data_IF_387034946770
#
_entry.id   IF_387034946770
#
_cell.length_a   1.000
_cell.length_b   1.000
_cell.length_c   1.000
_cell.angle_alpha   90.00
_cell.angle_beta   90.00
_cell.angle_gamma   90.00
#
_symmetry.space_group_name_H-M   'P 1'
#
loop_
_entity.id
_entity.type
_entity.pdbx_description
1 polymer ?
#
# COMPACT_ATOMS: atom_id res chain seq x y z
N UNK A 1 -24.54 11.99 90.67
CA UNK A 1 -26.09 12.39 90.37
C UNK A 1 -25.95 13.29 89.42
N UNK A 2 -26.78 13.46 88.41
CA UNK A 2 -27.59 13.95 87.66
C UNK A 2 -27.62 15.45 87.31
N UNK A 3 -27.50 15.70 86.26
CA UNK A 3 -28.69 17.12 86.06
C UNK A 3 -28.12 17.14 84.29
N UNK A 4 -29.19 16.47 83.48
CA UNK A 4 -30.42 17.15 82.89
C UNK A 4 -29.86 18.70 82.10
N UNK A 5 -30.16 19.55 81.39
CA UNK A 5 -30.81 19.18 79.55
C UNK A 5 -30.90 20.37 79.12
N UNK A 6 -31.27 20.43 78.05
CA UNK A 6 -31.55 21.51 76.93
C UNK A 6 -30.10 21.39 75.99
N UNK A 7 -30.11 21.38 74.53
CA UNK A 7 -30.45 21.67 73.75
C UNK A 7 -31.15 23.13 73.80
N UNK A 8 -29.71 24.11 72.68
CA UNK A 8 -30.32 24.12 71.54
C UNK A 8 -29.13 25.20 70.53
N UNK A 9 -28.88 24.76 69.73
CA UNK A 9 -28.48 25.55 68.07
C UNK A 9 -27.63 26.47 68.39
N UNK A 10 -26.22 26.60 67.86
CA UNK A 10 -26.02 27.19 66.78
C UNK A 10 -24.71 26.43 65.65
N UNK A 11 -25.12 25.70 64.68
CA UNK A 11 -24.58 24.77 63.86
C UNK A 11 -23.84 26.20 63.20
N UNK A 12 -22.92 26.48 62.47
CA UNK A 12 -22.09 27.23 61.51
C UNK A 12 -20.92 26.60 60.88
N UNK A 13 -21.40 25.32 60.02
CA UNK A 13 -20.30 24.53 59.58
C UNK A 13 -20.30 24.72 57.95
N UNK A 14 -19.67 25.71 57.76
CA UNK A 14 -19.72 25.83 56.28
C UNK A 14 -19.80 24.20 54.76
N UNK A 15 -20.62 24.50 54.08
CA UNK A 15 -21.18 24.29 52.90
C UNK A 15 -19.82 24.11 52.03
N UNK A 16 -18.41 23.61 52.21
CA UNK A 16 -18.09 23.38 50.85
C UNK A 16 -18.56 22.34 50.04
N UNK A 17 -18.78 22.67 49.28
CA UNK A 17 -20.32 21.51 48.30
C UNK A 17 -18.46 21.39 47.37
N UNK A 18 -17.91 19.92 48.05
CA UNK A 18 -17.47 19.52 47.12
C UNK A 18 -18.19 18.88 45.64
N UNK A 19 -18.18 19.65 44.82
CA UNK A 19 -18.38 19.55 43.33
C UNK A 19 -17.32 18.52 43.00
N UNK A 20 -17.32 17.16 43.12
CA UNK A 20 -16.62 16.78 42.59
C UNK A 20 -17.23 16.35 41.07
N UNK A 21 -16.12 16.84 40.55
CA UNK A 21 -16.17 16.82 39.03
C UNK A 21 -16.22 15.20 38.48
N UNK A 22 -17.49 14.16 38.63
CA UNK A 22 -17.65 13.57 38.00
C UNK A 22 -17.23 13.58 36.25
N UNK A 23 -15.79 13.56 36.01
CA UNK A 23 -15.22 13.18 34.83
C UNK A 23 -15.48 11.89 34.64
N UNK A 24 -16.09 11.44 33.75
CA UNK A 24 -16.32 10.24 33.25
C UNK A 24 -14.65 9.25 33.18
N UNK A 25 -14.73 8.06 33.57
CA UNK A 25 -13.58 8.24 33.04
C UNK A 25 -13.16 7.98 31.58
N UNK A 26 -11.80 8.27 31.10
CA UNK A 26 -11.84 8.27 29.87
C UNK A 26 -11.78 7.01 29.25
N UNK A 27 -12.69 7.31 27.90
CA UNK A 27 -12.99 5.83 27.22
C UNK A 27 -11.44 4.37 27.41
N UNK A 28 -11.92 3.44 27.82
CA UNK A 28 -10.62 2.61 27.62
C UNK A 28 -10.92 2.32 26.61
N UNK A 29 -9.18 2.97 25.95
CA UNK A 29 -8.98 2.77 24.40
C UNK A 29 -8.79 1.45 24.34
N UNK A 30 -9.45 0.62 23.89
CA UNK A 30 -9.32 -0.89 23.99
C UNK A 30 -7.87 -1.27 22.80
N UNK A 31 -7.14 -1.72 22.99
CA UNK A 31 -6.04 -2.41 22.14
C UNK A 31 -6.69 -2.89 21.20
N UNK A 32 -5.71 -1.98 19.65
CA UNK A 32 -6.93 -2.07 18.73
C UNK A 32 -6.49 -3.47 17.74
N UNK A 33 -5.53 -4.06 18.25
CA UNK A 33 -5.65 -5.72 17.80
C UNK A 33 -6.84 -6.98 18.29
N UNK A 34 -7.36 -6.25 19.58
CA UNK A 34 -8.15 -6.92 20.29
C UNK A 34 -9.61 -7.42 19.15
N UNK A 35 -9.78 -5.91 18.19
CA UNK A 35 -11.09 -6.16 17.15
C UNK A 35 -10.58 -7.15 16.16
N UNK A 36 -9.25 -7.89 15.86
CA UNK A 36 -8.90 -8.76 14.97
C UNK A 36 -9.14 -10.14 15.60
N UNK A 37 -8.92 -10.43 16.93
CA UNK A 37 -9.05 -11.59 17.37
C UNK A 37 -8.64 -11.38 18.95
N UNK A 38 -9.01 -12.52 19.23
CA UNK A 38 -8.87 -12.84 21.24
C UNK A 38 -7.44 -12.91 20.77
N UNK A 39 -6.79 -12.47 22.18
CA UNK A 39 -5.36 -12.12 22.25
C UNK A 39 -4.53 -13.64 22.19
N UNK A 40 -5.39 -14.90 22.21
CA UNK A 40 -4.23 -15.85 22.11
C UNK A 40 -4.62 -16.10 20.32
N UNK A 41 -4.87 -15.71 19.42
CA UNK A 41 -5.38 -16.12 18.02
C UNK A 41 -4.36 -15.28 17.36
N UNK A 42 -4.00 -16.23 16.50
CA UNK A 42 -3.33 -15.92 15.16
C UNK A 42 -3.28 -14.83 14.90
N UNK A 43 -4.66 -14.11 14.47
CA UNK A 43 -5.48 -12.68 13.82
C UNK A 43 -4.88 -11.67 14.79
N UNK A 44 -4.33 -11.90 16.08
CA UNK A 44 -4.42 -10.93 17.29
C UNK A 44 -2.76 -10.91 16.94
N UNK A 45 -1.99 -11.85 17.36
CA UNK A 45 -0.51 -12.17 16.94
C UNK A 45 0.14 -11.13 15.41
N UNK A 46 -0.28 -11.69 14.61
CA UNK A 46 -0.09 -11.10 13.47
C UNK A 46 -0.40 -9.43 13.64
N UNK A 47 -1.41 -8.92 14.20
CA UNK A 47 -1.96 -7.28 14.05
C UNK A 47 -0.91 -6.71 14.54
N UNK A 48 -0.69 -7.57 16.15
CA UNK A 48 0.71 -6.77 16.98
C UNK A 48 2.27 -7.05 15.95
N UNK A 49 2.39 -7.51 15.45
CA UNK A 49 3.54 -7.92 14.50
C UNK A 49 3.46 -6.58 13.45
N UNK A 50 2.48 -6.66 13.00
CA UNK A 50 1.90 -5.13 11.91
C UNK A 50 2.08 -4.18 12.15
N UNK A 51 1.61 -3.78 13.31
CA UNK A 51 1.61 -2.62 14.16
C UNK A 51 3.50 -2.54 14.79
N UNK A 52 3.95 -3.66 14.75
CA UNK A 52 5.41 -3.38 15.43
C UNK A 52 6.20 -2.65 14.27
N UNK A 53 5.80 -3.80 12.52
CA UNK A 53 6.56 -3.39 11.68
C UNK A 53 6.66 -2.00 11.06
N UNK A 54 5.45 -1.70 11.09
CA UNK A 54 4.86 -0.39 11.10
C UNK A 54 5.53 0.88 11.60
N UNK A 55 5.35 0.49 12.83
CA UNK A 55 6.47 1.45 13.90
C UNK A 55 7.69 1.28 13.41
N UNK A 56 8.45 0.03 13.41
CA UNK A 56 10.18 0.15 12.68
C UNK A 56 10.23 0.87 11.36
N UNK A 57 8.89 0.42 10.51
CA UNK A 57 9.06 1.32 9.52
C UNK A 57 9.35 2.51 9.37
N UNK A 58 8.22 3.45 9.91
CA UNK A 58 7.63 4.75 10.57
C UNK A 58 8.93 5.63 11.13
N UNK A 59 9.70 4.70 11.73
CA UNK A 59 11.01 5.11 12.46
C UNK A 59 12.01 4.88 11.61
N UNK A 60 12.20 4.14 10.73
CA UNK A 60 13.13 4.25 9.79
C UNK A 60 13.31 4.99 8.74
N UNK A 61 11.99 5.57 8.82
CA UNK A 61 12.30 6.51 7.60
C UNK A 61 11.87 8.31 8.26
N UNK A 62 11.66 8.43 9.53
CA UNK A 62 11.86 9.33 10.51
C UNK A 62 13.69 9.56 9.86
N UNK A 63 14.04 8.66 10.25
CA UNK A 63 15.61 8.46 10.55
C UNK A 63 16.83 8.53 9.13
N UNK A 64 16.05 8.48 8.15
CA UNK A 64 16.62 8.46 6.74
C UNK A 64 16.04 8.33 5.73
N UNK A 65 16.51 9.01 4.41
CA UNK A 65 15.54 9.28 3.15
C UNK A 65 14.75 8.31 2.57
N UNK A 66 14.10 7.23 3.51
CA UNK A 66 12.91 6.36 2.90
C UNK A 66 11.83 7.48 2.17
N UNK A 67 11.53 6.65 1.18
CA UNK A 67 9.41 7.73 0.10
C UNK A 67 8.68 7.37 1.39
N UNK A 68 8.08 8.35 1.48
CA UNK A 68 7.15 8.77 2.45
C UNK A 68 5.84 7.47 3.05
N UNK A 69 6.12 5.89 3.46
CA UNK A 69 5.27 5.18 3.25
C UNK A 69 4.24 5.43 3.79
N UNK A 70 3.62 5.91 4.65
CA UNK A 70 2.68 6.50 5.48
C UNK A 70 1.21 7.21 4.66
N UNK A 71 1.41 7.63 4.08
CA UNK A 71 0.03 8.55 3.45
C UNK A 71 -0.57 7.74 2.59
N UNK A 72 -1.37 6.85 3.23
CA UNK A 72 -2.57 5.81 3.02
C UNK A 72 -4.06 6.64 3.21
N UNK A 73 -4.45 7.44 2.42
CA UNK A 73 -5.92 8.04 2.44
C UNK A 73 -6.41 8.61 1.08
N UNK A 74 -6.11 7.82 -0.13
CA UNK A 74 -7.02 8.13 -1.46
C UNK A 74 -6.62 6.90 -2.11
N UNK A 75 -7.89 5.96 -2.45
CA UNK A 75 -7.93 4.43 -3.49
C UNK A 75 -7.66 5.25 -4.70
N UNK A 76 -7.06 6.48 -5.13
CA UNK A 76 -6.46 6.66 -6.45
C UNK A 76 -5.54 7.55 -5.50
N UNK A 77 -4.22 7.68 -5.58
CA UNK A 77 -3.21 8.84 -5.40
C UNK A 77 -3.60 9.71 -6.75
N UNK A 78 -3.84 11.05 -6.41
CA UNK A 78 -4.39 11.33 -7.39
C UNK A 78 -2.57 12.09 -7.98
N UNK A 79 -2.84 11.17 -9.24
CA UNK A 79 -0.63 11.15 -10.11
C UNK A 79 -1.03 12.87 -10.16
N UNK A 80 -0.17 13.41 -10.67
CA UNK A 80 0.31 14.35 -11.79
C UNK A 80 -0.77 14.50 -12.62
N UNK A 81 -1.20 13.01 -13.55
CA UNK A 81 -1.64 12.84 -14.21
C UNK A 81 -3.55 13.12 -13.75
N UNK A 82 -4.06 13.75 -14.44
CA UNK A 82 -6.02 14.12 -14.74
C UNK A 82 -5.62 12.83 -15.62
N UNK A 83 -6.61 11.84 -14.97
CA UNK A 83 -7.51 10.70 -15.69
C UNK A 83 -9.30 10.83 -16.04
N UNK A 84 -9.20 10.62 -17.19
CA UNK A 84 -10.42 10.38 -17.87
C UNK A 84 -11.46 9.28 -17.21
N UNK A 85 -12.64 9.01 -17.41
CA UNK A 85 -13.66 7.84 -16.71
C UNK A 85 -13.03 6.61 -17.79
N UNK A 86 -12.90 7.09 -18.93
CA UNK A 86 -12.41 6.20 -20.05
C UNK A 86 -11.04 5.32 -20.49
N UNK A 87 -10.40 6.28 -19.08
CA UNK A 87 -8.69 5.67 -18.75
C UNK A 87 -9.06 4.34 -17.52
N UNK A 88 -9.73 4.15 -17.78
CA UNK A 88 -10.15 3.28 -16.50
C UNK A 88 -10.45 1.71 -17.29
N UNK A 89 -10.07 0.35 -16.57
CA UNK A 89 -10.91 -0.60 -17.14
C UNK A 89 -12.15 -0.61 -17.25
N UNK A 90 -12.88 -1.41 -18.21
CA UNK A 90 -14.09 -1.12 -18.73
C UNK A 90 -15.11 -2.22 -16.92
N UNK A 91 -14.57 -2.74 -16.48
CA UNK A 91 -14.91 -3.93 -15.21
C UNK A 91 -13.76 -3.01 -14.14
N UNK A 92 -14.73 -1.98 -13.66
CA UNK A 92 -14.18 -1.17 -12.36
C UNK A 92 -13.82 -2.03 -11.14
N UNK A 93 -12.47 -1.45 -10.52
CA UNK A 93 -11.98 -2.30 -9.18
C UNK A 93 -10.90 -1.56 -8.53
N UNK A 94 -11.31 -1.51 -7.18
CA UNK A 94 -10.62 -0.64 -6.52
C UNK A 94 -9.54 -1.13 -5.98
N UNK A 95 -8.87 -0.35 -7.30
CA UNK A 95 -7.11 -0.24 -7.17
C UNK A 95 -6.37 1.07 -7.23
N UNK A 96 -5.58 0.78 -6.97
CA UNK A 96 -4.71 2.42 -6.86
C UNK A 96 -3.84 2.03 -7.99
N UNK A 97 -2.99 2.98 -8.93
CA UNK A 97 -2.72 3.07 -10.20
C UNK A 97 -1.49 4.16 -9.99
N UNK A 98 -0.03 3.17 -10.17
CA UNK A 98 1.40 4.42 -10.65
C UNK A 98 2.07 4.15 -11.61
N UNK A 99 1.84 4.86 -12.48
CA UNK A 99 1.88 4.50 -13.85
C UNK A 99 3.08 5.53 -14.92
N UNK A 100 3.84 4.96 -15.56
CA UNK A 100 4.75 5.53 -16.12
C UNK A 100 3.75 7.26 -17.15
N UNK A 101 4.32 8.13 -17.86
CA UNK A 101 3.85 8.67 -18.32
C UNK A 101 3.18 8.35 -19.93
N UNK A 102 3.61 8.03 -20.63
CA UNK A 102 3.84 7.18 -21.53
C UNK A 102 5.20 6.60 -22.23
N UNK A 103 4.73 5.55 -23.11
CA UNK A 103 5.77 5.01 -23.79
C UNK A 103 5.66 5.46 -25.35
N UNK A 104 6.78 5.91 -25.87
CA UNK A 104 6.70 5.73 -27.75
C UNK A 104 6.20 4.49 -28.61
N UNK A 105 5.91 4.63 -29.85
CA UNK A 105 5.55 3.43 -30.42
C UNK A 105 6.86 3.10 -30.99
N UNK A 106 7.79 3.47 -31.03
CA UNK A 106 9.22 3.01 -31.40
C UNK A 106 9.63 1.96 -29.94
N UNK A 107 9.32 2.27 -28.98
CA UNK A 107 9.82 1.69 -27.67
C UNK A 107 9.09 0.60 -27.42
N UNK A 108 7.75 0.80 -28.16
CA UNK A 108 6.41 -0.50 -27.94
C UNK A 108 7.09 -1.55 -29.00
N UNK A 109 7.31 -1.13 -30.13
CA UNK A 109 8.08 -2.13 -31.05
C UNK A 109 8.94 -2.69 -31.11
N UNK A 110 10.19 -2.21 -30.04
CA UNK A 110 10.86 -2.38 -29.86
C UNK A 110 11.04 -3.33 -28.44
N UNK A 111 10.10 -3.04 -27.42
CA UNK A 111 9.49 -4.24 -25.89
C UNK A 111 8.03 -4.45 -26.50
N UNK A 112 8.52 -5.83 -27.35
CA UNK A 112 7.12 -6.43 -27.65
C UNK A 112 6.33 -7.69 -26.70
N UNK A 113 6.77 -7.64 -25.80
CA UNK A 113 6.28 -8.07 -24.79
C UNK A 113 5.65 -7.53 -23.75
N UNK A 114 4.75 -7.77 -23.30
CA UNK A 114 3.84 -7.53 -21.96
C UNK A 114 4.20 -8.21 -20.99
N UNK A 115 5.10 -7.85 -19.33
CA UNK A 115 5.33 -8.90 -18.77
C UNK A 115 4.60 -8.47 -17.78
N UNK A 116 4.23 -9.62 -16.66
CA UNK A 116 3.05 -9.27 -15.53
C UNK A 116 4.15 -9.91 -14.40
N UNK A 117 4.21 -9.41 -13.18
CA UNK A 117 5.01 -9.89 -11.81
C UNK A 117 3.67 -9.47 -11.13
N UNK A 118 3.50 -10.46 -10.32
CA UNK A 118 2.04 -10.49 -9.83
C UNK A 118 2.65 -10.68 -8.19
N UNK A 119 2.16 -10.55 -7.15
CA UNK A 119 2.14 -11.01 -5.99
C UNK A 119 0.82 -10.70 -5.00
N UNK A 120 0.23 -11.96 -4.57
CA UNK A 120 -0.92 -12.07 -3.81
C UNK A 120 -0.78 -11.85 -2.48
N UNK A 121 -1.61 -11.10 -1.71
CA UNK A 121 -1.37 -11.02 0.09
C UNK A 121 -2.42 -10.89 0.58
N UNK A 122 -2.33 -11.64 1.73
CA UNK A 122 -3.79 -11.59 2.73
C UNK A 122 -3.66 -10.30 3.47
N UNK A 123 -4.72 -9.55 3.44
CA UNK A 123 -5.70 -8.78 3.87
C UNK A 123 -6.55 -8.23 4.31
N UNK A 124 -7.19 -8.04 5.58
CA UNK A 124 -8.75 -7.86 5.63
C UNK A 124 -9.39 -6.54 4.86
N UNK A 125 -7.76 -5.40 4.67
CA UNK A 125 -7.98 -4.14 3.45
C UNK A 125 -8.28 -4.55 1.95
N UNK A 126 -8.47 -3.73 1.25
CA UNK A 126 -8.26 -3.52 -0.37
C UNK A 126 -6.40 -3.52 -0.24
N UNK A 127 -5.93 -2.82 0.86
CA UNK A 127 -3.90 -3.16 0.64
C UNK A 127 -3.30 -3.83 1.50
N UNK A 128 -2.54 -3.93 1.11
CA UNK A 128 -0.99 -4.97 1.62
C UNK A 128 -1.10 -4.88 2.98
N UNK A 129 -0.44 -5.56 4.09
CA UNK A 129 -0.30 -5.44 5.44
C UNK A 129 0.78 -4.40 5.58
N UNK A 130 1.67 -4.00 6.04
CA UNK A 130 3.02 -3.13 6.13
C UNK A 130 4.03 -3.98 6.39
N UNK A 131 4.29 -5.15 6.44
CA UNK A 131 4.88 -6.06 6.50
C UNK A 131 5.11 -6.54 5.07
N UNK A 132 3.86 -6.80 4.20
CA UNK A 132 3.92 -7.34 2.64
C UNK A 132 4.36 -6.26 1.87
N UNK A 133 3.90 -4.73 2.44
CA UNK A 133 4.26 -3.61 1.68
C UNK A 133 5.62 -3.44 1.83
N UNK A 134 6.87 -3.57 2.76
CA UNK A 134 8.29 -3.38 3.09
C UNK A 134 8.51 -3.97 1.95
N UNK A 135 8.28 -5.28 1.87
CA UNK A 135 8.92 -6.36 1.03
C UNK A 135 8.44 -5.93 -0.24
N UNK A 136 7.51 -6.02 -0.85
CA UNK A 136 6.82 -5.59 -1.52
C UNK A 136 7.93 -4.57 -2.34
N UNK A 137 7.74 -3.13 -1.56
CA UNK A 137 8.75 -2.34 -1.94
C UNK A 137 10.39 -2.18 -2.06
N UNK A 138 11.06 -3.10 -1.41
CA UNK A 138 12.13 -3.86 -1.47
C UNK A 138 12.06 -4.36 -3.06
N UNK A 139 11.12 -5.51 -3.15
CA UNK A 139 11.19 -6.11 -4.62
C UNK A 139 11.23 -5.28 -5.90
N UNK A 140 10.28 -4.20 -5.42
CA UNK A 140 10.04 -2.95 -6.82
C UNK A 140 11.03 -2.31 -7.12
N UNK A 141 11.88 -2.10 -5.84
CA UNK A 141 13.19 -1.21 -6.52
C UNK A 141 14.52 -1.97 -6.93
N UNK A 142 14.48 -3.52 -6.51
CA UNK A 142 14.95 -4.60 -7.90
C UNK A 142 14.74 -4.41 -8.71
N UNK A 143 13.61 -4.82 -8.82
CA UNK A 143 12.60 -4.76 -10.16
C UNK A 143 12.91 -3.72 -11.60
N UNK A 144 12.71 -2.43 -10.69
CA UNK A 144 12.66 -1.20 -11.37
C UNK A 144 14.55 -0.73 -11.91
N UNK A 145 15.14 -1.05 -10.91
CA UNK A 145 16.39 -0.92 -11.39
C UNK A 145 17.25 -1.57 -12.50
N UNK A 146 16.58 -2.94 -12.71
CA UNK A 146 16.98 -4.24 -13.42
C UNK A 146 16.32 -4.30 -14.65
N UNK A 147 15.04 -3.27 -14.71
CA UNK A 147 14.33 -3.06 -16.01
C UNK A 147 15.34 -2.21 -16.59
N UNK A 148 15.52 -0.82 -15.92
CA UNK A 148 16.45 0.55 -16.82
C UNK A 148 17.51 -0.36 -17.31
N UNK A 149 18.71 -1.22 -16.66
CA UNK A 149 19.50 -1.33 -17.32
C UNK A 149 19.58 -2.25 -18.68
N UNK A 150 20.48 -1.94 -19.61
CA UNK A 150 20.68 -2.15 -21.00
C UNK A 150 19.29 -2.55 -22.23
N UNK A 151 18.44 -1.73 -21.48
CA UNK A 151 17.01 -1.32 -22.40
C UNK A 151 16.43 -2.75 -22.28
N UNK A 152 16.39 -3.95 -21.02
CA UNK A 152 15.91 -4.73 -21.58
C UNK A 152 14.61 -4.52 -21.07
N UNK A 153 14.46 -3.61 -20.17
CA UNK A 153 12.28 -3.35 -20.41
C UNK A 153 12.06 -2.39 -19.95
N UNK A 154 10.47 -1.62 -20.09
CA UNK A 154 10.55 0.00 -19.74
C UNK A 154 9.39 -0.41 -18.72
N UNK A 155 9.74 -0.04 -17.00
CA UNK A 155 8.26 0.03 -16.39
C UNK A 155 7.15 0.98 -16.77
N UNK A 156 5.88 0.54 -16.87
CA UNK A 156 4.89 0.99 -17.74
C UNK A 156 4.14 1.03 -16.38
N UNK A 157 3.58 0.62 -15.46
CA UNK A 157 2.85 0.57 -14.25
C UNK A 157 2.74 -0.23 -12.83
N UNK A 158 2.64 -0.35 -11.99
CA UNK A 158 2.48 -0.63 -10.65
C UNK A 158 0.59 -0.62 -10.57
N UNK A 159 -0.06 -1.68 -10.07
CA UNK A 159 -1.37 -1.25 -9.63
C UNK A 159 -1.57 -2.21 -8.45
N UNK A 160 -2.21 -1.67 -7.33
CA UNK A 160 -2.50 -2.21 -6.31
C UNK A 160 -3.66 -2.14 -5.61
N UNK A 161 -4.56 -3.22 -5.12
CA UNK A 161 -5.23 -3.82 -4.91
C UNK A 161 -6.34 -5.06 -4.95
N UNK A 162 -7.40 -5.38 -4.34
CA UNK A 162 -8.07 -6.51 -4.51
C UNK A 162 -7.22 -7.79 -3.98
N UNK A 163 -6.30 -7.40 -3.06
CA UNK A 163 -5.38 -8.79 -2.48
C UNK A 163 -4.21 -9.18 -3.06
N UNK A 164 -4.22 -8.28 -4.61
CA UNK A 164 -2.74 -8.24 -5.26
C UNK A 164 -2.66 -7.08 -5.68
N UNK A 165 -0.55 -7.16 -5.57
CA UNK A 165 0.08 -5.54 -6.57
C UNK A 165 0.51 -6.19 -7.53
N UNK A 166 0.75 -5.76 -8.61
CA UNK A 166 1.33 -5.97 -10.02
C UNK A 166 2.08 -4.87 -10.46
N UNK A 167 2.90 -5.87 -11.44
CA UNK A 167 3.98 -5.25 -11.45
C UNK A 167 4.04 -5.44 -13.41
N UNK A 168 3.75 -3.87 -14.39
CA UNK A 168 3.41 -4.23 -15.69
C UNK A 168 5.08 -3.52 -16.44
N UNK A 169 5.18 -4.82 -17.15
CA UNK A 169 6.74 -4.07 -18.28
C UNK A 169 6.35 -4.48 -19.52
N UNK A 170 6.81 -3.71 -20.50
CA UNK A 170 6.99 -3.89 -21.80
C UNK A 170 8.69 -4.55 -21.78
N UNK A 171 8.53 -5.61 -22.57
CA UNK A 171 10.35 -6.33 -22.01
C UNK A 171 10.44 -6.37 -23.94
N UNK A 172 11.91 -6.76 -24.21
CA UNK A 172 12.34 -7.24 -25.69
C UNK A 172 12.00 -8.91 -25.92
N UNK A 173 11.96 -9.27 -24.15
CA UNK A 173 11.73 -11.18 -24.42
C UNK A 173 11.16 -11.47 -22.98
N UNK A 174 10.10 -12.25 -23.04
CA UNK A 174 9.63 -12.22 -21.37
C UNK A 174 10.31 -13.01 -21.05
N UNK A 175 10.77 -14.49 -21.36
CA UNK A 175 11.70 -15.33 -20.70
C UNK A 175 13.25 -14.74 -20.30
N UNK A 176 13.52 -13.83 -21.05
CA UNK A 176 15.20 -13.33 -20.65
C UNK A 176 14.56 -12.25 -19.62
N UNK A 177 13.77 -11.55 -20.04
CA UNK A 177 13.10 -10.94 -18.61
C UNK A 177 13.16 -11.38 -17.50
N UNK A 178 12.30 -12.51 -17.65
CA UNK A 178 11.50 -13.29 -16.25
C UNK A 178 12.97 -13.85 -15.73
N UNK A 179 14.14 -14.55 -16.44
CA UNK A 179 15.51 -14.90 -15.77
C UNK A 179 16.13 -14.42 -15.34
N UNK A 180 16.36 -12.76 -15.69
CA UNK A 180 17.23 -12.33 -15.34
C UNK A 180 16.85 -11.50 -14.11
N UNK A 181 15.48 -11.55 -13.90
CA UNK A 181 14.88 -11.07 -12.58
C UNK A 181 14.82 -11.99 -11.60
N UNK A 182 14.44 -13.11 -11.39
CA UNK A 182 14.31 -14.33 -11.08
C UNK A 182 16.40 -14.27 -10.24
N UNK A 183 17.26 -14.40 -11.28
CA UNK A 183 17.86 -14.41 -10.55
C UNK A 183 19.01 -12.88 -9.78
N UNK A 184 18.28 -12.11 -10.26
CA UNK A 184 18.63 -10.69 -9.30
C UNK A 184 18.00 -10.83 -8.24
N UNK A 185 16.68 -11.29 -7.81
CA UNK A 185 16.51 -11.12 -6.67
C UNK A 185 16.40 -12.46 -5.80
N UNK A 186 17.21 -13.61 -5.97
CA UNK A 186 17.23 -14.66 -5.56
C UNK A 186 18.22 -14.26 -4.31
N UNK A 187 19.15 -13.67 -4.14
CA UNK A 187 20.26 -12.97 -2.74
C UNK A 187 18.67 -12.75 -1.72
N UNK A 188 18.13 -12.06 -2.25
CA UNK A 188 17.41 -11.10 -1.04
C UNK A 188 16.18 -11.72 -0.81
N UNK A 189 16.11 -13.27 -0.91
CA UNK A 189 15.34 -13.97 -0.39
C UNK A 189 14.02 -14.55 -1.67
N UNK A 190 12.94 -15.74 -1.19
CA UNK A 190 12.47 -16.15 -2.08
C UNK A 190 10.81 -14.94 -1.95
N UNK A 191 10.70 -14.57 -3.05
CA UNK A 191 9.17 -13.44 -3.41
C UNK A 191 8.50 -14.57 -3.93
N UNK A 192 7.22 -14.21 -3.38
CA UNK A 192 5.74 -15.17 -3.56
C UNK A 192 5.24 -14.52 -4.63
N UNK A 193 5.99 -14.70 -6.01
CA UNK A 193 5.60 -13.81 -7.05
C UNK A 193 5.33 -14.79 -8.14
N UNK A 194 4.09 -14.71 -9.26
CA UNK A 194 3.81 -15.31 -9.90
C UNK A 194 4.14 -14.27 -11.18
N UNK A 195 4.99 -14.93 -12.33
CA UNK A 195 4.93 -14.03 -13.65
C UNK A 195 4.49 -14.68 -14.73
N UNK A 196 3.75 -14.17 -15.94
CA UNK A 196 3.03 -14.18 -17.25
C UNK A 196 3.72 -13.11 -17.96
N UNK A 197 3.50 -13.83 -19.40
CA UNK A 197 4.56 -12.96 -20.29
C UNK A 197 3.37 -13.05 -21.37
N UNK A 198 3.68 -12.35 -22.44
CA UNK A 198 2.65 -12.10 -23.51
C UNK A 198 3.33 -11.53 -24.47
N UNK A 199 2.99 -11.73 -25.72
CA UNK A 199 3.57 -10.70 -27.39
C UNK A 199 2.08 -10.08 -27.29
N UNK A 200 2.34 -8.48 -27.39
CA UNK A 200 1.55 -7.80 -27.59
C UNK A 200 1.66 -7.33 -29.21
N UNK A 201 0.37 -7.24 -29.86
CA UNK A 201 0.98 -6.91 -31.20
C UNK A 201 1.09 -5.06 -30.84
N UNK A 202 1.93 -4.79 -32.58
CA UNK A 202 2.56 -3.58 -32.56
C UNK A 202 1.59 -3.25 -33.22
N UNK A 203 1.23 -1.86 -32.63
CA UNK A 203 -0.48 -1.46 -32.62
C UNK A 203 0.29 -0.04 -34.26
N UNK A 204 -0.58 -0.42 -34.85
CA UNK A 204 -0.54 -0.04 -36.57
C UNK A 204 -0.23 1.57 -36.07
N UNK A 205 0.78 2.44 -36.28
CA UNK A 205 0.78 3.76 -36.59
C UNK A 205 0.17 4.08 -37.62
N UNK A 206 -1.10 4.28 -37.73
CA UNK A 206 -2.12 4.93 -38.89
C UNK A 206 -1.74 6.09 -38.06
N UNK A 207 -0.70 6.51 -38.69
CA UNK A 207 -0.44 8.25 -38.56
C UNK A 207 0.31 8.38 -37.62
N UNK A 208 1.74 9.34 -38.21
CA UNK A 208 2.75 9.75 -36.94
C UNK A 208 3.30 8.70 -36.15
N UNK A 209 4.47 8.32 -36.97
CA UNK A 209 5.71 8.00 -36.16
C UNK A 209 6.20 8.98 -35.48
N UNK A 210 5.91 9.15 -33.88
CA UNK A 210 6.70 9.60 -32.84
C UNK A 210 5.59 10.09 -31.56
N UNK A 211 4.20 9.37 -31.84
CA UNK A 211 2.97 9.84 -31.04
C UNK A 211 3.11 9.15 -29.61
N UNK A 212 3.76 9.54 -28.66
CA UNK A 212 3.76 9.14 -27.25
C UNK A 212 2.56 8.68 -26.85
N UNK A 213 2.73 7.10 -26.83
CA UNK A 213 1.17 6.76 -26.04
C UNK A 213 0.84 6.78 -24.49
N UNK A 214 -0.02 7.38 -24.07
CA UNK A 214 0.04 8.00 -22.74
C UNK A 214 -0.65 6.49 -22.47
N UNK A 215 0.24 6.17 -20.77
CA UNK A 215 -0.41 4.87 -20.06
C UNK A 215 -1.63 5.48 -19.27
N UNK A 216 -2.70 4.65 -19.45
CA UNK A 216 -3.56 4.59 -18.26
C UNK A 216 -3.92 3.55 -17.36
N UNK A 217 -4.57 3.83 -16.41
CA UNK A 217 -5.14 2.57 -15.82
C UNK A 217 -5.65 1.24 -16.75
N UNK A 218 -6.64 1.41 -17.78
CA UNK A 218 -7.40 0.80 -18.77
C UNK A 218 -5.74 0.30 -19.65
N UNK A 219 -4.76 0.45 -20.00
CA UNK A 219 -3.80 0.33 -20.74
C UNK A 219 -2.77 -0.61 -19.87
N UNK A 220 -2.92 -0.22 -18.68
CA UNK A 220 -2.29 -0.84 -17.62
C UNK A 220 -2.69 -2.30 -17.61
N UNK A 221 -4.06 -2.52 -17.46
CA UNK A 221 -4.48 -3.67 -17.16
C UNK A 221 -4.78 -4.35 -18.66
N UNK A 222 -5.17 -4.43 -18.99
CA UNK A 222 -5.66 -4.41 -20.88
C UNK A 222 -4.73 -5.07 -21.57
#
# INVERSE_FOLDING_TARGET
MNRAWSLFLLLTSTALLNTGCSHAPPPIERAPCLDEGPSQSAAYDDCVADRKDASDAALKAILGDAPDLYTQTRLAEPGEDTFQASDYPDIASPMSYRTARSISATEQQALPFKVRVRWNYTSRKLLPRPRDLVRMNEMEALLLSAAADDGLAKWVCTVTGEHRREWIFYARSDTDFMSRMQTLMAPSGPYPVEWSGRKEPARSANGASSVDIRMTPKRCLE
#
